data_IF_730964279098
#
_entry.id   IF_730964279098
#
_cell.length_a   1.000
_cell.length_b   1.000
_cell.length_c   1.000
_cell.angle_alpha   90.00
_cell.angle_beta   90.00
_cell.angle_gamma   90.00
#
_symmetry.space_group_name_H-M   'P 1'
#
loop_
_entity.id
_entity.type
_entity.pdbx_description
1 polymer ?
#
# COMPACT_ATOMS: atom_id res chain seq x y z
N UNK A 1 36.31 -14.43 -3.17
CA UNK A 1 35.72 -13.95 -2.44
C UNK A 1 34.33 -13.93 -2.59
N UNK A 2 33.30 -14.25 -1.39
CA UNK A 2 32.02 -14.11 -1.59
C UNK A 2 31.14 -12.98 -1.45
N UNK A 3 30.57 -12.14 -2.38
CA UNK A 3 30.28 -11.02 -2.61
C UNK A 3 29.09 -10.85 -1.46
N UNK A 4 29.16 -9.79 -0.83
CA UNK A 4 28.28 -8.79 0.01
C UNK A 4 27.04 -9.34 -0.19
N UNK A 5 26.06 -10.16 1.10
CA UNK A 5 24.74 -10.73 0.47
C UNK A 5 23.95 -9.67 -0.49
N UNK A 6 23.50 -9.62 -0.90
CA UNK A 6 22.27 -8.45 -1.61
C UNK A 6 21.11 -9.02 -0.94
N UNK A 7 21.12 -7.47 -0.29
CA UNK A 7 19.99 -7.59 0.47
C UNK A 7 18.47 -7.95 -0.44
N UNK A 8 17.32 -8.40 0.07
CA UNK A 8 15.77 -8.94 -0.21
C UNK A 8 15.65 -7.10 0.68
N UNK A 9 14.68 -6.53 -0.19
CA UNK A 9 14.52 -5.29 0.14
C UNK A 9 12.77 -5.33 0.68
N UNK A 10 12.06 -5.22 1.88
CA UNK A 10 11.50 -5.08 1.92
C UNK A 10 10.67 -4.13 2.76
N UNK A 11 9.35 -3.66 1.73
CA UNK A 11 8.50 -2.41 1.71
C UNK A 11 7.65 -2.53 2.98
N UNK A 12 7.07 -3.54 3.47
CA UNK A 12 5.99 -4.16 4.86
C UNK A 12 7.60 -4.94 5.91
N UNK A 13 6.41 -5.17 7.30
CA UNK A 13 7.02 -6.09 8.39
C UNK A 13 6.49 -7.61 8.44
N UNK A 14 7.21 -8.06 8.99
CA UNK A 14 7.13 -9.83 8.86
C UNK A 14 5.76 -9.57 9.90
N UNK A 15 6.05 -8.78 10.81
CA UNK A 15 5.02 -8.68 11.82
C UNK A 15 3.80 -8.28 12.11
N UNK A 16 3.79 -7.13 10.65
CA UNK A 16 2.20 -6.70 10.03
C UNK A 16 2.26 -7.09 8.83
N UNK A 17 1.52 -8.02 8.67
CA UNK A 17 1.60 -8.66 6.98
C UNK A 17 0.32 -8.31 6.32
N UNK A 18 -0.64 -7.71 7.09
CA UNK A 18 -1.67 -6.54 6.78
C UNK A 18 -1.55 -5.22 6.95
N UNK A 19 -1.20 -4.68 5.68
CA UNK A 19 -0.92 -3.26 5.52
C UNK A 19 -2.57 -2.35 5.91
N UNK A 20 -3.97 -2.83 5.99
CA UNK A 20 -4.92 -2.31 5.96
C UNK A 20 -4.56 -1.99 7.61
N UNK A 21 -4.27 -2.76 8.32
CA UNK A 21 -4.51 -3.07 9.99
C UNK A 21 -3.46 -1.58 10.43
N UNK A 22 -2.51 -0.87 9.83
CA UNK A 22 -1.73 0.41 10.00
C UNK A 22 -2.47 1.16 10.55
N UNK A 23 -3.78 1.92 9.89
CA UNK A 23 -4.55 2.55 10.21
C UNK A 23 -5.26 2.73 11.29
N UNK A 24 -5.92 1.34 12.05
CA UNK A 24 -6.03 1.34 12.79
C UNK A 24 -5.31 1.12 14.36
N UNK A 25 -4.18 0.37 14.16
CA UNK A 25 -3.24 0.55 15.18
C UNK A 25 -2.32 1.77 14.86
N UNK A 26 -2.56 3.34 14.01
CA UNK A 26 -2.12 4.14 14.02
C UNK A 26 -3.19 5.36 14.48
N UNK A 27 -4.37 5.36 14.76
CA UNK A 27 -5.42 5.18 15.24
C UNK A 27 -5.48 5.14 16.86
N UNK A 28 -5.39 4.32 17.37
CA UNK A 28 -5.05 4.12 18.57
C UNK A 28 -3.56 4.60 18.80
N UNK A 29 -2.81 4.45 18.47
CA UNK A 29 -1.16 5.71 18.87
C UNK A 29 -1.50 6.81 18.92
N UNK A 30 -2.63 7.51 18.35
CA UNK A 30 -2.73 9.05 17.61
C UNK A 30 -3.84 9.35 19.58
N UNK A 31 -4.31 8.60 19.52
CA UNK A 31 -4.96 8.77 20.72
C UNK A 31 -4.34 8.13 22.13
N UNK A 32 -3.27 7.94 21.93
CA UNK A 32 -2.53 7.00 23.18
C UNK A 32 -1.43 8.49 23.92
N UNK A 33 -0.82 8.42 25.12
CA UNK A 33 0.44 9.27 25.76
C UNK A 33 1.67 8.87 24.85
N UNK A 34 1.51 8.21 23.82
CA UNK A 34 2.37 7.33 23.53
C UNK A 34 3.10 8.54 22.17
N UNK A 35 2.36 9.58 21.58
CA UNK A 35 2.87 10.27 20.99
C UNK A 35 4.25 11.07 21.20
N UNK A 36 5.17 11.21 20.20
CA UNK A 36 6.26 11.52 20.80
C UNK A 36 7.27 11.22 21.99
N UNK A 37 6.81 9.93 22.51
CA UNK A 37 7.25 9.55 23.49
C UNK A 37 7.26 7.74 23.10
N UNK A 38 7.46 6.97 21.72
CA UNK A 38 6.82 5.89 21.48
C UNK A 38 8.31 4.99 22.07
N UNK A 39 9.76 5.15 22.16
CA UNK A 39 10.90 4.46 22.32
C UNK A 39 11.31 4.30 23.64
N UNK A 40 12.04 3.14 23.82
CA UNK A 40 12.77 2.81 25.18
C UNK A 40 11.38 1.20 25.75
N UNK A 41 12.31 0.40 26.17
CA UNK A 41 12.04 -1.30 26.28
C UNK A 41 10.51 -0.47 27.31
N UNK A 42 10.38 0.19 28.24
CA UNK A 42 8.99 0.13 28.88
C UNK A 42 7.50 0.41 28.29
N UNK A 43 8.35 1.74 27.65
CA UNK A 43 7.19 2.11 26.17
C UNK A 43 6.82 1.15 25.20
N UNK A 44 7.52 0.80 24.54
CA UNK A 44 7.58 -0.74 23.82
C UNK A 44 6.58 -1.48 24.87
N UNK A 45 6.72 -1.87 25.44
CA UNK A 45 5.74 -3.35 26.16
C UNK A 45 4.75 -2.30 26.50
N UNK A 46 4.67 -1.53 26.84
CA UNK A 46 3.26 -0.60 27.45
C UNK A 46 2.39 -0.35 25.85
N UNK A 47 3.14 0.52 25.12
CA UNK A 47 2.17 0.68 23.69
C UNK A 47 1.81 -0.98 23.09
N UNK A 48 2.58 -1.75 22.99
CA UNK A 48 2.19 -3.26 22.70
C UNK A 48 1.30 -3.77 23.57
N UNK A 49 0.84 -3.56 24.65
CA UNK A 49 -0.13 -3.87 26.07
C UNK A 49 -1.11 -3.47 25.51
N UNK A 50 -1.46 -1.68 25.25
CA UNK A 50 -2.39 -0.99 24.57
C UNK A 50 -2.88 -1.13 23.14
N UNK A 51 -2.08 -1.93 22.47
CA UNK A 51 -2.86 -2.63 21.29
C UNK A 51 -3.30 -4.16 21.28
N UNK A 52 -2.83 -4.55 22.17
CA UNK A 52 -3.28 -5.89 22.65
C UNK A 52 -4.88 -5.66 22.93
N UNK A 53 -4.89 -5.11 24.17
CA UNK A 53 -6.21 -4.28 24.77
C UNK A 53 -7.39 -3.70 23.88
N UNK A 54 -6.80 -3.05 22.37
CA UNK A 54 -7.63 -2.17 21.26
C UNK A 54 -7.71 -3.44 20.38
N UNK A 55 -7.68 -4.97 20.98
CA UNK A 55 -7.66 -6.17 19.99
C UNK A 55 -6.69 -5.59 18.56
N UNK A 56 -6.22 -5.08 18.04
CA UNK A 56 -4.90 -4.65 16.99
C UNK A 56 -4.11 -5.81 17.08
N UNK A 57 -3.65 -6.18 17.87
CA UNK A 57 -2.57 -7.51 18.16
C UNK A 57 -3.28 -8.94 18.77
N UNK A 58 -3.05 -9.58 18.68
CA UNK A 58 -3.50 -10.93 19.75
C UNK A 58 -1.61 -11.41 20.30
N UNK A 59 -1.72 -11.46 21.45
CA UNK A 59 -0.61 -11.40 22.34
C UNK A 59 -0.52 -12.60 22.99
N UNK A 60 -0.72 -13.60 22.54
CA UNK A 60 -1.60 -14.93 23.20
C UNK A 60 0.20 -15.30 24.08
N UNK A 61 -0.53 -15.67 25.65
CA UNK A 61 0.25 -16.00 26.29
C UNK A 61 1.30 -14.87 26.77
N UNK A 62 1.60 -14.23 26.46
CA UNK A 62 2.61 -13.16 26.66
C UNK A 62 4.28 -13.39 26.24
N UNK A 63 4.07 -13.51 25.30
CA UNK A 63 4.75 -14.50 24.13
C UNK A 63 5.87 -13.19 23.49
N UNK A 64 5.71 -11.83 23.42
CA UNK A 64 6.88 -11.00 23.25
C UNK A 64 7.04 -10.30 25.00
N UNK A 65 7.81 -10.46 25.44
CA UNK A 65 8.49 -9.64 26.72
C UNK A 65 9.34 -8.97 26.19
N UNK A 66 9.58 -8.85 25.14
CA UNK A 66 10.63 -7.56 24.40
C UNK A 66 10.03 -6.34 24.45
N UNK A 67 8.85 -6.23 23.61
CA UNK A 67 7.98 -5.32 22.89
C UNK A 67 8.26 -4.76 21.48
N UNK A 68 9.00 -6.29 20.84
CA UNK A 68 9.49 -6.68 19.60
C UNK A 68 8.07 -6.10 18.27
N UNK A 69 6.99 -5.99 19.15
CA UNK A 69 5.84 -6.21 18.06
C UNK A 69 5.58 -4.44 18.00
N UNK A 70 5.77 -3.22 19.36
CA UNK A 70 5.68 -2.53 18.92
C UNK A 70 6.79 -1.67 18.62
N UNK A 71 7.84 -2.32 18.62
CA UNK A 71 8.96 -1.29 17.70
C UNK A 71 8.47 -1.84 15.62
N UNK A 72 8.13 -2.91 15.69
CA UNK A 72 7.26 -2.72 14.44
C UNK A 72 6.54 -2.42 13.60
N UNK A 73 5.37 -1.86 14.79
CA UNK A 73 4.33 -0.95 14.51
C UNK A 73 4.92 0.56 13.57
N UNK A 74 5.65 0.99 15.04
CA UNK A 74 6.79 2.29 14.82
C UNK A 74 7.75 2.75 13.71
N UNK A 75 8.21 1.36 13.26
CA UNK A 75 8.59 1.18 11.97
C UNK A 75 7.44 1.29 10.79
N UNK A 76 6.64 1.33 10.60
CA UNK A 76 5.64 0.89 9.95
C UNK A 76 5.23 2.45 9.86
N UNK A 77 4.89 3.17 11.34
CA UNK A 77 4.42 4.36 10.99
C UNK A 77 5.31 5.38 10.74
N UNK A 78 6.39 5.14 10.86
CA UNK A 78 7.45 6.13 9.94
C UNK A 78 7.83 5.96 8.77
N UNK A 79 8.04 4.63 8.40
CA UNK A 79 8.26 4.47 7.33
C UNK A 79 7.14 5.08 5.63
N UNK A 80 5.87 4.78 6.39
CA UNK A 80 4.69 5.65 5.88
C UNK A 80 4.82 7.31 6.09
N UNK A 81 5.29 7.99 6.46
CA UNK A 81 5.51 9.34 6.83
C UNK A 81 4.64 9.41 7.99
N UNK A 82 3.75 8.70 8.66
CA UNK A 82 2.78 8.78 9.84
C UNK A 82 3.70 9.88 10.92
N UNK A 83 4.85 9.62 11.62
CA UNK A 83 5.54 9.73 12.49
C UNK A 83 6.55 10.47 11.70
N UNK A 84 7.73 11.27 13.02
CA UNK A 84 8.80 11.62 12.49
C UNK A 84 9.72 10.30 12.74
N UNK A 85 10.66 9.97 11.86
CA UNK A 85 11.64 9.20 12.50
C UNK A 85 12.73 9.40 13.16
N UNK A 86 13.37 8.43 13.88
CA UNK A 86 15.01 8.85 14.33
C UNK A 86 15.41 9.25 13.27
N UNK A 87 15.90 10.08 12.70
CA UNK A 87 17.34 10.50 12.15
C UNK A 87 18.31 10.22 12.60
N UNK A 88 19.41 9.89 12.12
CA UNK A 88 20.84 9.31 12.03
C UNK A 88 21.43 10.87 12.08
N UNK A 89 22.58 11.18 12.97
CA UNK A 89 23.34 12.64 13.37
C UNK A 89 23.76 12.91 11.54
N UNK A 90 24.45 11.88 10.81
CA UNK A 90 25.16 11.77 9.55
C UNK A 90 24.02 12.67 8.50
N UNK A 91 22.50 12.38 8.80
CA UNK A 91 21.43 13.24 7.92
C UNK A 91 20.86 14.51 7.88
N UNK A 92 21.56 15.22 9.41
CA UNK A 92 21.33 16.23 9.66
C UNK A 92 20.27 16.07 10.78
N UNK A 93 20.08 17.71 11.36
CA UNK A 93 19.72 17.66 12.85
C UNK A 93 18.19 17.27 13.42
N UNK A 94 17.67 16.37 13.87
CA UNK A 94 16.34 15.82 14.25
C UNK A 94 15.43 16.90 14.51
N UNK A 95 16.19 18.22 14.93
CA UNK A 95 15.28 19.29 15.16
C UNK A 95 14.59 19.93 13.74
N UNK A 96 15.40 20.02 12.72
CA UNK A 96 15.50 20.45 11.26
C UNK A 96 14.05 19.91 10.33
N UNK A 97 13.59 17.83 11.05
CA UNK A 97 12.56 17.22 10.66
C UNK A 97 11.57 17.84 11.13
N UNK A 98 11.89 17.39 12.64
CA UNK A 98 10.38 17.52 13.53
C UNK A 98 10.98 16.63 15.02
N UNK A 99 9.66 16.63 15.63
CA UNK A 99 9.80 15.72 16.48
C UNK A 99 9.92 14.38 16.67
N UNK A 100 11.14 13.66 16.98
CA UNK A 100 11.11 12.59 16.79
C UNK A 100 9.68 11.69 17.80
N UNK A 101 9.00 10.43 16.70
CA UNK A 101 7.83 9.93 17.02
C UNK A 101 6.79 10.88 17.22
N UNK A 102 6.60 11.89 16.80
CA UNK A 102 5.37 13.22 17.16
C UNK A 102 4.58 12.78 15.49
N UNK A 103 3.27 13.12 15.77
CA UNK A 103 2.26 12.70 14.15
C UNK A 103 3.42 13.99 13.55
N UNK A 104 3.44 13.68 12.03
CA UNK A 104 3.32 14.54 11.26
C UNK A 104 2.24 15.40 10.74
N UNK A 105 2.04 16.12 9.77
CA UNK A 105 1.22 16.63 8.73
C UNK A 105 0.62 15.26 7.96
N UNK A 106 1.22 14.63 7.16
CA UNK A 106 1.05 13.36 6.74
C UNK A 106 0.00 12.62 7.40
N UNK A 107 0.67 12.67 8.69
CA UNK A 107 -0.01 11.62 9.81
C UNK A 107 -1.77 12.17 9.94
N UNK A 108 -1.80 13.34 9.90
CA UNK A 108 -2.99 14.18 10.50
C UNK A 108 -3.49 13.96 9.32
N UNK A 109 -3.58 14.05 8.27
CA UNK A 109 -4.17 13.62 6.79
C UNK A 109 -4.63 11.91 6.92
N UNK A 110 -3.61 11.48 6.86
CA UNK A 110 -4.02 9.78 6.69
C UNK A 110 -5.50 9.47 7.74
N UNK A 111 -4.91 10.17 9.33
CA UNK A 111 -6.23 10.06 9.95
C UNK A 111 -7.69 10.49 9.94
N UNK A 112 -7.81 11.40 8.79
CA UNK A 112 -9.02 11.82 8.29
C UNK A 112 -9.36 10.76 6.89
N UNK A 113 -8.56 9.85 6.63
CA UNK A 113 -8.77 8.81 5.66
C UNK A 113 -9.20 8.07 6.19
N UNK A 114 -10.91 7.91 6.18
CA UNK A 114 -11.62 7.43 6.73
C UNK A 114 -12.48 6.04 5.92
N UNK A 115 -12.61 6.14 4.85
CA UNK A 115 -12.84 5.43 3.69
C UNK A 115 -11.48 4.72 3.04
N UNK A 116 -11.96 3.64 2.36
CA UNK A 116 -10.71 2.44 2.10
C UNK A 116 -9.94 3.40 0.89
N UNK A 117 -10.60 3.68 -0.50
CA UNK A 117 -9.88 4.74 -1.07
C UNK A 117 -9.59 5.68 -0.67
N UNK A 118 -9.47 6.50 0.64
CA UNK A 118 -8.88 7.78 0.68
C UNK A 118 -7.61 7.31 1.60
N UNK A 119 -7.49 5.94 2.69
CA UNK A 119 -6.25 5.19 2.69
C UNK A 119 -5.39 4.73 1.77
N UNK A 120 -5.68 4.13 0.50
CA UNK A 120 -5.21 3.87 -0.34
C UNK A 120 -4.12 4.91 -1.03
N UNK A 121 -4.99 5.85 -1.32
CA UNK A 121 -4.21 6.80 -1.62
C UNK A 121 -3.47 7.59 -0.70
N UNK A 122 -3.49 7.50 0.52
CA UNK A 122 -2.13 7.62 1.36
C UNK A 122 -1.27 7.24 1.44
N UNK A 123 -1.67 5.41 1.21
CA UNK A 123 -0.38 4.72 0.94
C UNK A 123 0.12 4.84 -0.66
N UNK A 124 -0.52 5.01 -1.48
CA UNK A 124 0.40 5.75 -3.03
C UNK A 124 1.34 6.70 -2.92
N UNK A 125 0.98 7.65 -2.00
CA UNK A 125 1.34 8.78 -1.69
C UNK A 125 2.83 8.52 -0.75
N UNK A 126 2.91 7.60 0.22
CA UNK A 126 4.02 7.30 0.99
C UNK A 126 5.01 6.28 -0.25
N UNK A 127 4.51 5.42 -0.20
CA UNK A 127 5.37 4.78 -1.03
C UNK A 127 5.57 4.44 -2.33
N UNK A 128 5.34 5.89 -3.39
CA UNK A 128 5.84 6.48 -4.14
C UNK A 128 7.12 7.28 -3.46
N UNK A 129 7.56 7.77 -2.68
CA UNK A 129 8.49 8.09 -2.15
C UNK A 129 9.43 7.19 -0.98
N UNK A 130 8.76 6.24 -0.74
CA UNK A 130 10.01 5.27 0.25
C UNK A 130 10.81 5.16 -0.09
N UNK A 131 12.29 5.28 0.39
CA UNK A 131 13.86 4.56 0.06
C UNK A 131 13.80 3.97 0.67
N UNK A 132 14.96 3.25 -0.50
CA UNK A 132 15.63 2.11 0.23
C UNK A 132 17.36 2.53 -0.07
N UNK A 133 18.45 2.42 0.83
CA UNK A 133 19.59 2.62 0.52
C UNK A 133 19.90 1.30 -0.89
N UNK A 134 20.52 1.80 -1.32
CA UNK A 134 21.38 1.61 -2.47
C UNK A 134 22.74 1.10 -1.42
N UNK A 135 23.00 -0.24 -1.60
CA UNK A 135 24.31 -0.82 -1.12
C UNK A 135 25.81 -0.48 -1.44
N UNK A 136 26.54 -0.02 -0.71
CA UNK A 136 27.64 1.04 -1.30
C UNK A 136 27.27 2.30 -1.62
N UNK A 137 26.41 2.85 -1.57
CA UNK A 137 26.15 4.28 -2.27
C UNK A 137 25.44 5.18 -1.58
N UNK A 138 25.77 6.58 -1.66
CA UNK A 138 25.08 7.69 -1.29
C UNK A 138 23.72 7.82 -1.66
N UNK A 139 23.07 6.70 -2.67
CA UNK A 139 21.82 6.75 -3.75
C UNK A 139 21.18 5.75 -3.20
N UNK A 140 19.63 6.15 -2.73
CA UNK A 140 18.71 5.74 -2.51
C UNK A 140 17.77 5.19 -3.70
N UNK A 141 16.55 4.35 -3.69
CA UNK A 141 15.37 3.65 -4.76
C UNK A 141 14.54 3.80 -4.27
N UNK A 142 13.61 3.94 -4.86
CA UNK A 142 12.13 3.24 -4.53
C UNK A 142 11.68 2.04 -5.01
N UNK A 143 11.10 1.23 -4.38
CA UNK A 143 11.24 -0.23 -4.56
C UNK A 143 9.61 0.04 -5.59
N UNK A 144 8.32 0.86 -5.02
CA UNK A 144 7.57 0.94 -6.08
C UNK A 144 7.67 1.38 -7.57
N UNK A 145 8.72 2.40 -7.41
CA UNK A 145 8.87 2.47 -8.81
C UNK A 145 9.79 1.71 -9.66
N UNK A 146 10.72 1.08 -8.85
CA UNK A 146 11.27 -0.15 -9.77
C UNK A 146 10.52 -1.00 -10.30
N UNK A 147 9.43 -1.88 -9.31
CA UNK A 147 8.33 -2.57 -9.64
C UNK A 147 7.84 -2.05 -10.86
N UNK A 148 7.46 -1.14 -11.19
CA UNK A 148 6.51 -0.78 -12.36
C UNK A 148 7.27 -0.05 -12.86
N UNK A 149 8.64 0.11 -13.15
CA UNK A 149 9.94 0.29 -14.41
C UNK A 149 9.63 -1.27 -14.91
N UNK A 150 10.14 -2.26 -13.66
CA UNK A 150 9.63 -3.79 -14.51
C UNK A 150 8.67 -3.86 -15.25
N UNK A 151 7.58 -3.85 -15.23
CA UNK A 151 6.44 -4.12 -15.38
C UNK A 151 6.18 -3.21 -16.83
N UNK A 152 5.86 -2.05 -16.99
CA UNK A 152 6.16 -1.38 -18.03
C UNK A 152 7.44 -2.15 -19.29
N UNK A 153 8.53 -2.14 -18.57
CA UNK A 153 9.30 -2.69 -19.56
C UNK A 153 8.69 -4.19 -20.21
N UNK A 154 8.19 -4.89 -19.31
CA UNK A 154 7.25 -6.20 -19.85
C UNK A 154 6.75 -6.12 -20.62
N UNK A 155 5.65 -5.24 -20.56
CA UNK A 155 4.74 -4.54 -20.87
C UNK A 155 5.10 -4.22 -22.70
N UNK A 156 6.07 -3.28 -22.46
CA UNK A 156 6.34 -2.43 -24.10
C UNK A 156 7.06 -4.22 -24.87
N UNK A 157 7.58 -5.25 -23.94
CA UNK A 157 8.24 -6.57 -24.88
C UNK A 157 6.75 -7.35 -24.92
N UNK A 158 5.85 -7.69 -23.97
CA UNK A 158 5.08 -8.65 -24.45
C UNK A 158 3.96 -8.35 -24.40
N UNK A 159 3.22 -6.97 -24.74
CA UNK A 159 1.77 -6.31 -24.64
C UNK A 159 0.89 -6.86 -23.28
N UNK A 160 2.25 -6.96 -21.93
CA UNK A 160 0.83 -7.62 -20.74
C UNK A 160 2.13 -6.93 -19.61
N UNK A 161 1.97 -6.13 -18.74
CA UNK A 161 2.45 -5.71 -17.61
C UNK A 161 2.35 -6.73 -16.32
N UNK A 162 1.83 -7.57 -16.80
CA UNK A 162 2.08 -9.08 -15.72
C UNK A 162 3.03 -9.36 -15.46
N UNK A 163 3.28 -9.41 -14.25
CA UNK A 163 4.33 -9.74 -13.10
C UNK A 163 4.00 -11.06 -12.20
N UNK A 164 4.07 -12.55 -12.54
CA UNK A 164 3.48 -13.45 -11.51
C UNK A 164 4.42 -13.70 -10.39
N UNK A 165 3.53 -14.54 -9.40
CA UNK A 165 4.29 -14.45 -8.11
C UNK A 165 5.74 -15.08 -8.05
N UNK A 166 6.14 -15.98 -8.98
CA UNK A 166 7.08 -16.38 -9.06
C UNK A 166 8.41 -15.29 -9.72
N UNK A 167 7.64 -14.66 -10.98
CA UNK A 167 9.13 -13.37 -10.83
C UNK A 167 8.92 -12.79 -10.70
N UNK A 168 7.93 -11.89 -9.65
CA UNK A 168 8.41 -10.91 -8.49
C UNK A 168 9.35 -11.88 -7.14
N UNK A 169 8.77 -13.01 -7.15
CA UNK A 169 9.82 -13.48 -6.01
C UNK A 169 11.54 -14.03 -6.31
N UNK A 170 11.26 -14.20 -7.80
CA UNK A 170 13.12 -14.28 -8.01
C UNK A 170 13.74 -13.21 -8.85
N UNK A 171 13.34 -12.35 -9.17
CA UNK A 171 13.43 -10.92 -9.90
C UNK A 171 13.11 -9.84 -9.46
N UNK A 172 11.64 -9.38 -8.88
CA UNK A 172 11.02 -8.21 -8.48
C UNK A 172 11.87 -7.93 -6.75
N UNK A 173 11.80 -8.74 -5.75
CA UNK A 173 12.32 -8.21 -4.12
C UNK A 173 13.58 -8.32 -4.23
N UNK A 174 14.11 -9.29 -5.28
CA UNK A 174 15.78 -9.39 -5.21
C UNK A 174 16.59 -8.23 -6.05
N UNK A 175 15.86 -7.16 -6.61
CA UNK A 175 17.16 -6.77 -7.87
C UNK A 175 16.34 -5.25 -7.61
N UNK A 176 17.01 -4.04 -7.99
CA UNK A 176 17.27 -3.16 -7.71
C UNK A 176 17.63 -1.91 -9.01
N UNK A 177 17.62 -0.35 -8.98
CA UNK A 177 18.40 0.20 -10.01
C UNK A 177 20.10 -0.31 -10.32
N UNK A 178 20.54 -0.81 -9.00
CA UNK A 178 21.78 -1.21 -9.47
C UNK A 178 21.86 -2.68 -10.81
N UNK A 179 21.12 -2.90 -10.99
CA UNK A 179 20.91 -3.97 -11.99
C UNK A 179 20.36 -3.37 -13.46
N UNK A 180 20.85 -3.63 -14.62
CA UNK A 180 20.44 -3.56 -16.14
C UNK A 180 18.88 -3.53 -15.65
N UNK A 181 17.69 -2.95 -16.22
CA UNK A 181 16.32 -3.03 -16.15
C UNK A 181 16.21 -4.12 -17.33
N UNK A 182 16.90 -4.12 -18.25
CA UNK A 182 16.37 -4.71 -19.64
C UNK A 182 17.49 -6.36 -19.44
N UNK A 183 18.56 -6.17 -18.45
CA UNK A 183 18.62 -7.96 -18.28
C UNK A 183 17.82 -8.21 -17.23
N UNK A 184 17.58 -7.70 -15.98
CA UNK A 184 16.06 -8.26 -15.33
C UNK A 184 14.85 -8.82 -16.02
N UNK A 185 14.42 -7.89 -16.83
CA UNK A 185 13.35 -8.33 -17.98
C UNK A 185 13.75 -9.52 -18.71
N UNK A 186 14.62 -9.79 -19.25
CA UNK A 186 15.51 -10.49 -20.29
C UNK A 186 15.57 -11.91 -19.31
N UNK A 187 15.48 -11.86 -17.99
CA UNK A 187 15.65 -12.89 -16.97
C UNK A 187 14.11 -13.24 -16.50
N UNK A 188 13.33 -12.41 -16.74
CA UNK A 188 11.94 -12.90 -16.20
C UNK A 188 11.20 -13.43 -17.64
N UNK A 189 11.67 -13.02 -18.67
CA UNK A 189 10.96 -13.43 -20.46
C UNK A 189 12.04 -15.20 -20.65
N UNK A 190 13.40 -15.47 -19.97
CA UNK A 190 14.06 -16.60 -19.96
C UNK A 190 13.30 -17.71 -19.05
N UNK A 191 12.62 -17.31 -17.65
CA UNK A 191 12.33 -18.47 -16.71
C UNK A 191 10.92 -18.27 -17.73
N UNK A 192 10.20 -17.61 -17.92
CA UNK A 192 9.01 -17.73 -18.83
C UNK A 192 9.30 -19.09 -20.00
N UNK A 193 10.12 -19.03 -20.87
CA UNK A 193 10.26 -19.59 -21.48
C UNK A 193 11.25 -21.04 -21.11
N UNK A 194 11.72 -21.41 -19.94
CA UNK A 194 12.13 -22.46 -19.73
C UNK A 194 10.93 -23.29 -18.72
N UNK A 195 10.17 -22.32 -17.87
CA UNK A 195 8.60 -22.65 -17.16
C UNK A 195 7.60 -23.29 -18.14
N UNK A 196 7.52 -23.10 -19.30
CA UNK A 196 6.94 -23.57 -20.23
C UNK A 196 7.41 -24.63 -21.35
N UNK A 197 8.51 -24.66 -21.34
CA UNK A 197 8.76 -26.22 -21.33
C UNK A 197 9.15 -27.17 -20.05
N UNK A 198 9.21 -27.12 -19.06
CA UNK A 198 9.15 -27.65 -18.28
C UNK A 198 7.95 -29.02 -18.08
N UNK A 199 8.06 -30.04 -17.92
CA UNK A 199 7.00 -30.89 -18.04
C UNK A 199 6.17 -30.83 -16.57
N UNK A 200 6.99 -30.50 -15.78
CA UNK A 200 6.20 -30.16 -14.17
C UNK A 200 6.67 -28.70 -13.27
N UNK A 201 5.59 -27.83 -13.86
CA UNK A 201 5.81 -26.38 -13.46
C UNK A 201 6.11 -26.07 -12.07
N UNK A 202 4.89 -26.77 -11.04
CA UNK A 202 5.31 -26.64 -9.76
C UNK A 202 6.82 -27.09 -9.03
N UNK A 203 6.89 -28.20 -10.07
CA UNK A 203 8.44 -28.71 -9.42
C UNK A 203 9.30 -28.07 -10.03
N UNK A 204 9.29 -27.34 -11.15
CA UNK A 204 10.31 -26.69 -11.55
C UNK A 204 10.22 -25.14 -10.78
N UNK A 205 9.38 -24.46 -10.46
CA UNK A 205 8.85 -23.27 -9.64
C UNK A 205 9.33 -23.35 -8.19
N UNK A 206 9.66 -24.55 -7.48
CA UNK A 206 10.32 -24.97 -6.22
C UNK A 206 11.85 -25.32 -6.63
N UNK A 207 12.05 -25.44 -7.47
CA UNK A 207 13.88 -25.50 -7.71
C UNK A 207 14.40 -24.17 -8.20
N UNK A 208 13.86 -23.26 -8.67
CA UNK A 208 14.24 -21.99 -9.00
C UNK A 208 14.25 -21.28 -7.83
N UNK A 209 13.16 -21.06 -6.99
CA UNK A 209 12.99 -20.63 -5.84
C UNK A 209 14.20 -21.03 -4.92
N UNK A 210 14.67 -22.69 -4.37
CA UNK A 210 15.40 -22.98 -3.90
C UNK A 210 16.70 -22.65 -4.46
N UNK A 211 17.16 -22.79 -5.39
CA UNK A 211 18.94 -21.71 -6.33
C UNK A 211 18.55 -20.23 -5.56
N UNK A 212 17.70 -19.85 -5.69
CA UNK A 212 17.83 -18.14 -5.61
C UNK A 212 17.81 -17.56 -4.31
N UNK A 213 17.04 -19.03 -3.24
CA UNK A 213 16.67 -18.39 -1.81
C UNK A 213 18.18 -18.52 -1.33
N UNK A 214 18.61 -19.78 -1.62
CA UNK A 214 20.75 -19.72 -1.53
C UNK A 214 21.54 -18.68 -1.81
N UNK A 215 21.17 -17.64 -2.95
CA UNK A 215 22.04 -17.20 -2.77
C UNK A 215 21.58 -15.67 -1.89
N UNK A 216 20.82 -15.16 -1.44
CA UNK A 216 20.47 -14.69 -0.39
C UNK A 216 20.38 -15.22 1.68
N UNK A 217 21.26 -16.65 1.50
CA UNK A 217 21.51 -17.27 3.30
C UNK A 217 19.73 -16.97 3.46
N UNK A 218 18.28 -17.78 2.85
CA UNK A 218 17.30 -17.82 3.28
C UNK A 218 16.87 -19.17 2.98
N UNK A 219 16.00 -19.67 3.71
CA UNK A 219 15.46 -20.72 3.58
C UNK A 219 13.81 -20.64 2.40
N UNK A 220 13.73 -21.64 1.27
CA UNK A 220 12.72 -20.88 0.24
C UNK A 220 11.54 -20.26 0.72
N UNK A 221 11.20 -20.99 2.26
CA UNK A 221 9.80 -20.73 2.69
C UNK A 221 9.59 -18.88 3.35
N UNK A 222 10.56 -18.61 4.17
CA UNK A 222 10.85 -17.47 4.17
C UNK A 222 11.06 -16.72 3.12
N UNK A 223 11.90 -16.99 2.32
CA UNK A 223 12.33 -16.28 1.00
C UNK A 223 10.84 -15.78 0.09
N UNK A 224 9.80 -16.83 0.04
CA UNK A 224 8.37 -16.87 -0.18
C UNK A 224 7.54 -15.81 0.25
N UNK A 225 7.93 -16.17 1.77
CA UNK A 225 7.19 -15.19 2.53
C UNK A 225 7.15 -13.55 2.94
N UNK A 226 8.70 -13.22 2.35
CA UNK A 226 8.90 -11.89 2.02
C UNK A 226 8.37 -11.52 0.90
N UNK A 227 8.67 -12.19 -0.27
CA UNK A 227 8.00 -11.84 -1.41
C UNK A 227 6.49 -11.68 -1.57
N UNK A 228 5.67 -12.23 -0.88
CA UNK A 228 4.20 -12.29 -0.44
C UNK A 228 3.77 -11.07 -0.14
N UNK A 229 4.65 -10.83 1.36
CA UNK A 229 4.11 -9.65 1.93
C UNK A 229 4.41 -8.64 1.30
N UNK A 230 5.85 -8.23 0.56
CA UNK A 230 5.84 -7.21 -0.83
C UNK A 230 4.93 -6.92 -1.66
N UNK A 231 4.58 -7.86 -1.86
CA UNK A 231 3.30 -7.98 -2.73
C UNK A 231 2.17 -7.51 -2.06
N UNK A 232 1.47 -7.47 -0.90
CA UNK A 232 0.44 -7.32 -0.19
C UNK A 232 0.59 -5.55 0.06
N UNK A 233 2.07 -5.59 0.28
CA UNK A 233 2.06 -4.13 0.23
C UNK A 233 1.45 -3.17 -0.55
N UNK A 234 3.10 -3.35 -2.03
CA UNK A 234 2.90 -2.69 -3.14
C UNK A 234 1.58 -2.66 -4.03
N UNK A 235 0.18 -3.71 -3.34
CA UNK A 235 -1.17 -3.73 -4.06
C UNK A 235 -2.04 -2.42 -3.12
N UNK A 236 -1.51 -2.37 -1.93
CA UNK A 236 -2.22 -1.45 -0.85
C UNK A 236 -2.45 -0.05 -1.74
N UNK A 237 -1.18 0.37 -2.25
CA UNK A 237 -1.19 1.88 -3.02
C UNK A 237 -2.02 1.62 -4.03
N UNK A 238 -2.96 0.42 -4.41
CA UNK A 238 -3.98 0.60 -5.72
C UNK A 238 -3.34 0.91 -7.27
N UNK A 239 -2.34 1.50 -7.66
CA UNK A 239 -1.59 1.13 -8.65
C UNK A 239 -1.22 -0.10 -8.83
N UNK A 240 -0.97 -0.94 -8.56
CA UNK A 240 -0.99 -2.55 -8.52
C UNK A 240 -2.12 -3.29 -8.22
N UNK A 241 -2.70 -3.82 -9.25
CA UNK A 241 -3.55 -4.96 -8.82
C UNK A 241 -3.21 -6.30 -9.10
N UNK A 242 -4.26 -7.36 -8.40
CA UNK A 242 -4.11 -8.57 -8.32
C UNK A 242 -4.28 -9.54 -9.71
N UNK A 243 -3.32 -9.85 -10.23
CA UNK A 243 -3.99 -10.88 -11.27
C UNK A 243 -3.32 -12.72 -11.50
N UNK A 244 -4.43 -13.11 -11.06
CA UNK A 244 -4.20 -14.62 -10.49
C UNK A 244 -3.77 -14.44 -9.05
N UNK A 245 -2.13 -14.93 -9.20
CA UNK A 245 -1.31 -14.74 -8.01
C UNK A 245 -0.44 -13.70 -8.27
N UNK A 246 -0.29 -13.23 -8.96
CA UNK A 246 0.81 -11.81 -9.33
C UNK A 246 0.40 -10.47 -9.44
N UNK A 247 0.89 -9.56 -10.30
CA UNK A 247 0.61 -8.16 -9.93
C UNK A 247 0.38 -7.94 -11.69
N UNK A 248 -0.67 -7.22 -11.98
CA UNK A 248 -0.67 -6.22 -13.32
C UNK A 248 -0.46 -4.51 -12.76
N UNK A 249 -0.27 -3.97 -13.38
CA UNK A 249 -0.51 -2.10 -13.29
C UNK A 249 -2.39 -1.97 -13.87
N UNK A 250 -2.41 -1.07 -12.62
CA UNK A 250 -4.34 -0.70 -12.57
C UNK A 250 -4.24 -0.06 -14.24
N UNK A 251 -4.95 -0.15 -14.95
CA UNK A 251 -5.53 0.54 -16.30
C UNK A 251 -5.74 1.58 -16.01
N UNK A 252 -6.24 2.58 -14.63
CA UNK A 252 -6.81 3.59 -14.72
C UNK A 252 -5.49 4.44 -13.92
N UNK A 253 -4.72 3.87 -13.41
CA UNK A 253 -3.57 4.31 -13.05
C UNK A 253 -2.00 4.14 -13.96
N UNK A 254 -2.35 4.08 -15.18
CA UNK A 254 -1.47 3.71 -15.79
C UNK A 254 -0.16 4.81 -16.09
N UNK A 255 -0.95 5.96 -16.55
CA UNK A 255 -0.53 7.29 -16.80
C UNK A 255 0.41 7.54 -15.09
N UNK A 256 0.03 7.29 -14.05
CA UNK A 256 0.81 7.85 -12.87
C UNK A 256 1.98 6.63 -12.74
N UNK A 257 1.79 5.10 -13.12
CA UNK A 257 2.72 4.05 -12.78
C UNK A 257 3.88 4.67 -14.11
N UNK A 258 3.85 5.19 -15.23
CA UNK A 258 4.78 5.90 -16.09
C UNK A 258 5.58 7.12 -15.75
N UNK A 259 4.69 7.87 -14.86
CA UNK A 259 5.45 9.31 -14.20
C UNK A 259 6.31 8.52 -13.22
N UNK A 260 5.47 7.73 -12.42
CA UNK A 260 6.83 7.13 -11.17
C UNK A 260 7.68 6.56 -11.76
N UNK A 261 7.84 5.59 -12.48
CA UNK A 261 8.45 4.95 -13.01
C UNK A 261 9.71 5.47 -13.65
N UNK A 262 9.66 6.46 -14.10
CA UNK A 262 10.96 7.42 -14.73
C UNK A 262 11.77 7.82 -13.80
N UNK A 263 11.64 7.68 -12.65
CA UNK A 263 12.98 7.89 -11.47
C UNK A 263 12.71 6.96 -10.75
N UNK A 264 13.51 5.83 -10.65
CA UNK A 264 13.59 4.78 -9.69
C UNK A 264 14.78 4.66 -8.63
N UNK A 265 15.71 5.75 -9.07
CA UNK A 265 16.87 5.72 -7.94
C UNK A 265 16.85 7.54 -7.71
N UNK A 266 17.37 8.04 -6.46
CA UNK A 266 17.16 9.62 -5.96
C UNK A 266 18.66 9.51 -5.38
N UNK A 267 19.25 10.58 -5.51
CA UNK A 267 20.94 11.53 -5.12
C UNK A 267 20.11 12.58 -4.39
N UNK A 268 19.12 12.74 -3.83
CA UNK A 268 18.96 13.71 -2.79
C UNK A 268 18.84 13.42 -1.57
N UNK A 269 19.12 14.17 -0.49
CA UNK A 269 20.02 14.02 0.72
C UNK A 269 18.33 13.21 1.27
N UNK A 270 18.28 12.00 2.28
CA UNK A 270 18.02 11.77 2.76
C UNK A 270 16.52 12.38 3.61
N UNK A 271 17.19 13.31 4.67
CA UNK A 271 16.53 14.17 4.99
C UNK A 271 15.24 15.06 4.05
N UNK A 272 15.60 15.17 2.62
CA UNK A 272 14.47 16.02 2.13
C UNK A 272 13.44 14.69 1.60
N UNK A 273 13.83 13.76 1.02
CA UNK A 273 13.16 12.63 0.83
C UNK A 273 12.14 12.58 2.16
N UNK A 274 12.19 12.57 3.40
CA UNK A 274 11.92 12.01 4.60
C UNK A 274 10.56 13.66 4.72
N UNK A 275 11.20 14.92 4.76
CA UNK A 275 10.37 15.91 4.71
C UNK A 275 8.90 15.79 3.36
N UNK A 276 9.41 15.53 2.37
CA UNK A 276 8.55 15.34 1.51
C UNK A 276 7.63 14.65 1.60
N UNK A 277 7.75 13.18 2.75
CA UNK A 277 7.03 12.11 3.07
C UNK A 277 6.28 12.71 4.24
N UNK A 278 6.71 13.33 5.14
CA UNK A 278 5.93 13.60 5.98
C UNK A 278 5.10 14.95 6.27
N UNK A 279 5.57 15.68 4.87
CA UNK A 279 4.21 16.99 4.61
C UNK A 279 3.26 16.66 3.30
N UNK A 280 3.18 15.38 3.27
CA UNK A 280 1.93 14.76 2.28
C UNK A 280 1.90 14.05 1.11
N UNK A 281 3.70 13.79 0.44
CA UNK A 281 4.22 13.13 -0.81
C UNK A 281 3.13 13.10 -1.63
N UNK A 282 3.74 14.50 -2.55
CA UNK A 282 3.09 14.89 -3.96
C UNK A 282 3.41 13.67 -5.08
N UNK A 283 2.77 13.34 -5.85
CA UNK A 283 2.27 12.69 -6.79
C UNK A 283 3.09 13.09 -8.04
N UNK A 284 3.62 12.97 -9.20
CA UNK A 284 4.44 13.42 -10.49
C UNK A 284 3.02 13.57 -10.88
N UNK A 285 2.20 13.33 -10.74
CA UNK A 285 0.59 13.79 -12.10
C UNK A 285 0.10 14.60 -10.84
N UNK A 286 0.00 15.13 -10.00
CA UNK A 286 -0.86 16.10 -9.00
C UNK A 286 -1.00 17.32 -9.98
N UNK A 287 -2.49 17.58 -10.01
CA UNK A 287 -2.65 19.13 -10.62
C UNK A 287 -3.67 19.95 -9.62
N UNK A 288 -3.08 20.87 -9.31
CA UNK A 288 -4.22 21.24 -8.23
C UNK A 288 -5.48 21.81 -8.34
N UNK A 289 -5.71 22.75 -9.22
CA UNK A 289 -6.87 22.97 -10.24
C UNK A 289 -8.04 21.98 -10.65
N UNK A 290 -6.99 20.62 -10.88
CA UNK A 290 -7.99 19.58 -11.19
C UNK A 290 -8.52 19.14 -10.12
N UNK A 291 -7.77 18.82 -9.56
CA UNK A 291 -8.16 18.14 -8.00
C UNK A 291 -9.44 19.08 -7.36
N UNK A 292 -9.33 20.34 -7.48
CA UNK A 292 -9.89 21.26 -6.72
C UNK A 292 -11.17 21.88 -7.32
N UNK A 293 -11.51 21.07 -9.10
CA UNK A 293 -12.66 20.99 -10.09
C UNK A 293 -13.28 19.90 -9.88
N UNK A 294 -12.59 18.52 -9.38
CA UNK A 294 -13.52 17.61 -9.12
C UNK A 294 -14.38 17.88 -8.06
N UNK A 295 -13.17 18.31 -6.91
CA UNK A 295 -13.56 18.25 -6.25
C UNK A 295 -15.52 18.75 -5.25
N UNK A 296 -14.94 20.02 -6.05
CA UNK A 296 -16.35 21.28 -6.25
C UNK A 296 -17.47 20.20 -7.19
N UNK A 297 -17.07 19.33 -7.98
CA UNK A 297 -18.22 18.90 -8.86
C UNK A 297 -18.59 17.34 -7.97
N UNK A 298 -18.02 16.95 -7.04
CA UNK A 298 -18.51 16.02 -6.09
C UNK A 298 -19.21 16.60 -5.45
N UNK A 299 -18.86 17.59 -4.35
CA UNK A 299 -19.49 18.43 -3.15
C UNK A 299 -21.14 18.76 -4.00
N UNK A 300 -21.04 19.32 -5.43
CA UNK A 300 -22.23 19.62 -6.04
C UNK A 300 -23.08 18.62 -6.31
N UNK A 301 -22.41 17.42 -6.52
CA UNK A 301 -23.36 15.81 -7.07
C UNK A 301 -24.25 15.56 -5.18
N UNK A 302 -23.29 15.65 -4.56
CA UNK A 302 -23.82 15.40 -3.03
C UNK A 302 -25.08 16.70 -2.62
N UNK A 303 -24.73 18.15 -2.83
CA UNK A 303 -25.91 18.66 -2.73
C UNK A 303 -26.88 18.73 -3.19
N UNK A 304 -26.88 18.21 -4.76
CA UNK A 304 -28.11 17.96 -5.48
C UNK A 304 -29.13 16.73 -5.11
N UNK A 305 -28.27 15.51 -4.79
CA UNK A 305 -28.51 14.06 -4.48
C UNK A 305 -29.30 14.50 -2.43
N UNK A 306 -29.10 15.64 -1.87
CA UNK A 306 -29.10 15.48 -0.72
C UNK A 306 -28.14 14.71 -0.07
N UNK A 307 -27.24 14.38 0.00
CA UNK A 307 -26.21 13.60 0.65
C UNK A 307 -25.53 14.36 1.51
N UNK A 308 -25.74 13.99 3.09
CA UNK A 308 -24.44 14.91 4.18
C UNK A 308 -23.54 14.77 4.07
N UNK A 309 -22.66 15.25 3.91
CA UNK A 309 -20.88 14.68 4.32
C UNK A 309 -20.27 16.06 4.50
N UNK A 310 -19.47 16.24 5.68
CA UNK A 310 -18.58 16.95 6.40
C UNK A 310 -17.16 16.80 5.80
N UNK A 311 -16.22 17.15 5.31
CA UNK A 311 -14.87 17.98 4.90
C UNK A 311 -14.27 18.68 5.35
N UNK A 312 -14.70 19.96 6.48
CA UNK A 312 -14.16 20.68 6.86
C UNK A 312 -13.03 20.30 8.28
N UNK A 313 -13.08 19.30 8.45
CA UNK A 313 -11.79 18.88 8.82
C UNK A 313 -10.72 18.46 8.12
N UNK A 314 -10.57 19.06 7.32
CA UNK A 314 -9.29 18.82 6.37
C UNK A 314 -9.34 20.27 6.01
N UNK A 315 -7.81 20.73 5.53
CA UNK A 315 -7.72 22.43 5.42
C UNK A 315 -7.53 22.82 3.78
N UNK A 316 -7.35 21.42 2.80
CA UNK A 316 -7.40 21.39 1.66
C UNK A 316 -6.60 22.54 0.96
N UNK A 317 -5.62 22.46 1.53
CA UNK A 317 -4.30 23.42 1.12
C UNK A 317 -3.25 22.89 0.66
N UNK A 318 -2.91 21.75 0.25
CA UNK A 318 -2.54 20.64 -0.45
C UNK A 318 -3.13 19.95 -1.18
N UNK A 319 -2.62 19.39 -2.71
CA UNK A 319 -3.08 18.24 -3.45
C UNK A 319 -3.31 17.31 -2.88
N UNK A 320 -2.48 16.90 -1.86
CA UNK A 320 -2.80 15.59 -0.73
C UNK A 320 -3.89 15.32 -0.39
N UNK A 321 -4.46 16.78 0.74
CA UNK A 321 -5.74 17.16 1.22
C UNK A 321 -6.86 17.03 0.24
N UNK A 322 -6.54 17.65 -0.82
CA UNK A 322 -7.92 17.55 -1.88
C UNK A 322 -8.22 16.65 -2.21
N UNK A 323 -6.78 15.49 -2.81
CA UNK A 323 -7.48 14.01 -2.97
C UNK A 323 -7.81 13.37 -1.80
N UNK A 324 -7.69 13.14 -1.05
CA UNK A 324 -8.22 12.58 0.00
C UNK A 324 -9.49 12.75 0.51
N UNK A 325 -9.82 14.68 0.39
CA UNK A 325 -11.28 14.71 0.30
C UNK A 325 -11.87 14.29 -0.35
N UNK A 326 -11.15 14.13 -1.79
CA UNK A 326 -11.83 13.52 -2.87
C UNK A 326 -12.63 12.51 -3.03
N UNK A 327 -11.64 11.46 -2.70
CA UNK A 327 -11.52 10.28 -2.10
C UNK A 327 -12.51 9.32 -1.48
N UNK A 328 -12.97 10.67 -0.09
CA UNK A 328 -13.87 10.25 1.13
C UNK A 328 -15.31 10.72 -0.02
N UNK A 329 -15.62 11.74 -0.81
CA UNK A 329 -16.89 11.75 -1.62
C UNK A 329 -16.95 10.66 -2.59
N UNK A 330 -16.16 10.45 -3.24
CA UNK A 330 -16.45 9.70 -4.40
C UNK A 330 -16.85 8.39 -3.51
N UNK A 331 -16.43 8.16 -2.42
CA UNK A 331 -16.82 6.54 -1.66
C UNK A 331 -18.21 6.62 -1.04
N UNK A 332 -18.47 7.67 -0.86
CA UNK A 332 -19.83 7.89 -0.19
C UNK A 332 -20.87 8.08 -1.22
N UNK A 333 -20.90 8.80 -2.18
CA UNK A 333 -21.28 8.67 -3.41
C UNK A 333 -21.59 7.33 -3.62
N UNK A 334 -20.48 6.51 -4.15
CA UNK A 334 -20.67 5.09 -4.83
C UNK A 334 -21.88 4.03 -3.42
N UNK A 335 -21.23 4.28 -2.47
CA UNK A 335 -22.17 4.05 -1.68
C UNK A 335 -24.10 3.71 -1.15
N UNK A 336 -23.94 5.11 -1.44
CA UNK A 336 -25.21 5.35 -1.57
C UNK A 336 -26.06 5.23 -2.98
N UNK A 337 -25.34 5.26 -4.39
CA UNK A 337 -25.42 4.53 -5.45
C UNK A 337 -25.69 3.23 -5.42
N UNK A 338 -24.88 2.30 -4.63
CA UNK A 338 -25.33 0.85 -3.98
C UNK A 338 -26.60 0.62 -3.54
N UNK A 339 -26.33 1.09 -2.38
CA UNK A 339 -27.74 1.17 -2.04
C UNK A 339 -28.79 1.38 -2.44
N UNK A 340 -29.31 2.54 -3.22
CA UNK A 340 -30.28 2.72 -3.82
C UNK A 340 -30.48 1.56 -4.91
N UNK A 341 -29.52 0.81 -5.59
CA UNK A 341 -29.92 -0.40 -6.61
C UNK A 341 -30.34 -1.20 -6.44
N UNK A 342 -29.82 -1.65 -4.64
CA UNK A 342 -30.18 -2.91 -4.02
C UNK A 342 -31.24 -2.52 -3.51
N UNK A 343 -31.62 -1.49 -3.08
CA UNK A 343 -33.44 -1.33 -2.71
C UNK A 343 -34.22 -1.05 -3.91
N UNK A 344 -33.83 -0.73 -4.56
CA UNK A 344 -34.60 -0.88 -6.25
C UNK A 344 -34.79 -2.44 -6.77
N UNK A 345 -33.95 -2.93 -6.58
CA UNK A 345 -33.44 -4.64 -6.74
C UNK A 345 -34.89 -5.16 -5.77
N UNK A 346 -34.61 -4.97 -4.28
CA UNK A 346 -35.65 -5.51 -2.93
C UNK A 346 -37.02 -5.22 -3.56
N UNK A 347 -37.79 -3.67 -4.27
CA UNK A 347 -38.56 -3.47 -4.36
C UNK A 347 -39.47 -4.37 -5.23
N UNK A 348 -38.51 -4.45 -6.76
CA UNK A 348 -38.98 -5.19 -7.35
C UNK A 348 -38.97 -6.32 -7.23
N UNK A 349 -38.39 -7.29 -6.50
CA UNK A 349 -38.73 -8.94 -6.05
C UNK A 349 -40.38 -8.66 -5.14
N UNK A 350 -40.23 -7.57 -4.09
CA UNK A 350 -41.41 -8.31 -3.69
C UNK A 350 -42.52 -7.34 -4.66
N UNK A 351 -42.69 -6.96 -5.27
CA UNK A 351 -44.12 -6.37 -6.89
C UNK A 351 -43.63 -7.46 -6.98
N UNK A 352 -42.85 -8.24 -7.21
CA UNK A 352 -42.74 -9.70 -8.36
C UNK A 352 -43.66 -10.95 -7.32
N UNK A 353 -43.31 -11.01 -5.96
CA UNK A 353 -43.55 -11.53 -4.96
C UNK A 353 -45.38 -11.11 -4.52
N UNK A 354 -45.42 -10.19 -4.59
CA UNK A 354 -46.89 -9.93 -4.55
C UNK A 354 -47.86 -10.37 -5.47
N UNK A 355 -47.62 -10.18 -6.92
CA UNK A 355 -48.07 -10.57 -7.96
C UNK A 355 -48.37 -12.11 -7.96
N UNK A 356 -47.64 -12.73 -7.61
CA UNK A 356 -47.02 -14.11 -7.80
C UNK A 356 -48.31 -14.28 -6.39
N UNK A 357 -48.47 -13.77 -5.83
CA UNK A 357 -49.46 -14.49 -4.41
C UNK A 357 -50.79 -14.38 -4.96
N UNK A 358 -51.24 -13.23 -5.49
CA UNK A 358 -52.57 -12.71 -6.20
C UNK A 358 -53.00 -13.63 -7.44
N UNK A 359 -51.57 -14.04 -8.08
CA UNK A 359 -52.09 -15.23 -9.06
C UNK A 359 -52.64 -16.30 -8.44
N UNK A 360 -52.04 -16.60 -7.19
CA UNK A 360 -52.07 -18.61 -6.59
C UNK A 360 -53.49 -17.86 -5.62
N UNK A 361 -53.83 -16.90 -5.29
CA UNK A 361 -55.26 -16.95 -4.44
C UNK A 361 -55.99 -16.21 -5.69
N UNK A 362 -55.97 -15.96 -6.71
CA UNK A 362 -56.76 -15.61 -7.59
C UNK A 362 -57.40 -17.03 -8.64
N UNK A 363 -56.00 -17.76 -8.93
CA UNK A 363 -56.24 -19.37 -9.30
C UNK A 363 -57.34 -20.63 -8.32
N UNK A 364 -57.72 -19.80 -7.06
CA UNK A 364 -58.63 -21.37 -6.48
C UNK A 364 -59.81 -20.49 -6.78
N UNK A 365 -60.40 -20.07 -7.57
CA UNK A 365 -62.12 -19.88 -7.69
C UNK A 365 -62.41 -19.90 -9.27
N UNK A 366 -61.99 -21.59 -9.79
CA UNK A 366 -62.59 -21.75 -10.91
C UNK A 366 -62.46 -23.34 -11.08
N UNK A 367 -63.71 -23.89 -10.35
CA UNK A 367 -64.58 -24.63 -10.63
C UNK A 367 -66.00 -25.08 -9.77
#
# INVERSE_FOLDING_TARGET
KMGTPIDIWLVGNTGLRNPNRIKDGFSVFAESSFVGNLRGRENDIAFMNLLNEKGIIQNEGGKDESGSHARKWRLMFSKNGLIYPKLDKKYGEQAALGKMDDITPFGRVFLKADTYPAVQECFLRAMSVEQFPLAGESSYFSPLRWILAIMLELEKRTGSSELSRIEFALWGHTTNPKYSLSEVVDNILDLRMRRAKAPAKKTFDRQEIAVRAKDYDKKSDNFLDYSDMNMRYLRISGVLQRKGRGLIISPAKHVLAEALAKSTANDKPLIEEYRILCNGAPLPTDNEDVAKSVLNDLMRQMKERRIAFDISDLPLDTPTEINIARRRLESVIAQTDEIQYAQAQCNQWKEISDYMTLLIKGGGKTV
#
